data_IF_723815188432
#
_entry.id   IF_723815188432
#
_cell.length_a   1.000
_cell.length_b   1.000
_cell.length_c   1.000
_cell.angle_alpha   90.00
_cell.angle_beta   90.00
_cell.angle_gamma   90.00
#
_symmetry.space_group_name_H-M   'P 1'
#
loop_
_entity.id
_entity.type
_entity.pdbx_description
1 polymer ?
#
# COMPACT_ATOMS: atom_id res chain seq x y z
N UNK A 1 -9.03 2.07 27.69
CA UNK A 1 -8.90 1.83 25.37
C UNK A 1 -8.84 3.09 24.68
N UNK A 2 -7.57 2.77 24.09
CA UNK A 2 -7.04 4.27 23.46
C UNK A 2 -8.25 4.10 21.67
N UNK A 3 -8.26 4.99 21.43
CA UNK A 3 -8.69 5.39 19.99
C UNK A 3 -7.37 5.36 19.43
N UNK A 4 -7.67 4.16 18.73
CA UNK A 4 -6.49 3.54 17.77
C UNK A 4 -6.71 4.53 16.32
N UNK A 5 -7.75 4.79 16.40
CA UNK A 5 -8.53 5.25 15.08
C UNK A 5 -8.30 6.73 14.73
N UNK A 6 -7.63 7.43 15.82
CA UNK A 6 -6.60 8.76 15.68
C UNK A 6 -5.23 8.82 14.45
N UNK A 7 -4.68 7.40 14.36
CA UNK A 7 -3.12 7.19 14.41
C UNK A 7 -3.41 7.47 12.50
N UNK A 8 -3.75 8.17 12.04
CA UNK A 8 -4.44 7.29 10.33
C UNK A 8 -2.98 6.91 9.65
N UNK A 9 -1.47 6.90 10.08
CA UNK A 9 -0.77 6.64 9.33
C UNK A 9 -0.33 5.01 10.00
N UNK A 10 -0.95 4.41 11.22
CA UNK A 10 -1.18 3.20 11.47
C UNK A 10 -2.17 2.37 11.10
N UNK A 11 -1.20 1.30 10.25
CA UNK A 11 -2.50 0.18 9.49
C UNK A 11 -3.13 -0.63 10.24
N UNK A 12 -4.55 -0.02 10.57
CA UNK A 12 -4.98 -0.89 11.70
C UNK A 12 -5.62 -2.63 11.34
N UNK A 13 -5.05 -3.34 10.36
CA UNK A 13 -5.59 -4.13 10.25
C UNK A 13 -5.21 -5.45 11.06
N UNK A 14 -4.53 -4.96 12.04
CA UNK A 14 -4.35 -5.90 13.26
C UNK A 14 -5.18 -5.40 14.47
N UNK A 15 -6.27 -6.11 15.03
CA UNK A 15 -6.49 -5.40 16.43
C UNK A 15 -5.05 -5.61 17.28
N UNK A 16 -4.84 -4.56 17.60
CA UNK A 16 -3.53 -4.96 18.81
C UNK A 16 -3.81 -6.00 19.68
N UNK A 17 -2.56 -6.05 19.50
CA UNK A 17 -2.37 -7.42 20.34
C UNK A 17 -2.88 -7.28 21.75
N UNK A 18 -3.77 -8.41 22.67
CA UNK A 18 -4.19 -8.06 24.02
C UNK A 18 -2.82 -7.24 25.31
N UNK A 19 -1.91 -7.91 24.59
CA UNK A 19 -0.63 -7.54 25.70
C UNK A 19 0.01 -6.06 25.23
N UNK A 20 -0.26 -5.59 24.20
CA UNK A 20 -0.38 -4.10 23.96
C UNK A 20 -1.64 -3.27 24.80
N UNK A 21 -2.50 -4.24 24.81
CA UNK A 21 -3.90 -3.14 25.75
C UNK A 21 -3.35 -3.17 27.35
N UNK A 22 -2.83 -4.25 27.85
CA UNK A 22 -2.03 -4.81 29.18
C UNK A 22 -1.23 -3.07 29.54
N UNK A 23 -0.32 -3.03 28.43
CA UNK A 23 0.74 -1.55 28.39
C UNK A 23 0.03 -0.15 28.02
N UNK A 24 -1.54 -0.49 28.23
CA UNK A 24 -1.97 0.82 27.40
C UNK A 24 -1.44 2.50 27.41
N UNK A 25 -0.87 2.73 28.73
CA UNK A 25 0.00 4.32 28.76
C UNK A 25 1.29 3.92 28.37
N UNK A 26 1.79 2.76 27.99
CA UNK A 26 3.12 3.03 27.36
C UNK A 26 3.13 3.05 25.81
N UNK A 27 2.13 2.29 25.16
CA UNK A 27 1.15 2.01 24.38
C UNK A 27 0.86 3.74 23.36
N UNK A 28 0.31 4.11 24.33
CA UNK A 28 -0.22 5.78 23.85
C UNK A 28 0.67 6.37 23.77
N UNK A 29 1.83 6.70 24.75
CA UNK A 29 2.60 7.46 25.04
C UNK A 29 3.63 7.32 23.84
N UNK A 30 3.73 6.16 23.30
CA UNK A 30 4.89 6.01 22.39
C UNK A 30 3.90 6.50 21.18
N UNK A 31 2.67 6.05 20.56
CA UNK A 31 1.81 6.68 19.23
C UNK A 31 1.72 8.11 19.36
N UNK A 32 1.73 8.69 20.22
CA UNK A 32 1.81 10.54 20.34
C UNK A 32 2.66 10.82 20.57
N UNK A 33 4.20 10.25 20.47
CA UNK A 33 4.96 10.67 20.50
C UNK A 33 5.76 10.49 18.78
N UNK A 34 5.41 9.19 18.25
CA UNK A 34 5.46 9.07 16.60
C UNK A 34 4.55 10.04 15.29
N UNK A 35 3.51 10.66 16.21
CA UNK A 35 2.50 10.89 15.73
C UNK A 35 2.60 12.63 15.43
N UNK A 36 3.56 13.17 16.65
CA UNK A 36 4.26 14.31 16.62
C UNK A 36 5.87 14.51 15.68
N UNK A 37 6.51 13.03 15.73
CA UNK A 37 7.75 13.20 14.64
C UNK A 37 7.70 13.01 13.09
N UNK A 38 8.85 13.97 12.54
CA UNK A 38 8.35 14.15 11.17
C UNK A 38 9.02 12.99 10.43
N UNK A 39 8.40 11.59 10.57
CA UNK A 39 8.95 10.66 9.88
C UNK A 39 7.68 9.90 9.26
N UNK A 40 7.99 9.21 8.43
CA UNK A 40 6.86 8.86 7.25
C UNK A 40 5.82 8.14 7.84
N UNK A 41 4.88 7.67 7.31
CA UNK A 41 3.81 7.23 7.75
C UNK A 41 4.61 5.83 7.89
N UNK A 42 5.16 4.79 6.75
CA UNK A 42 5.71 3.81 7.03
C UNK A 42 6.97 3.70 8.05
N UNK A 43 7.49 4.77 8.27
CA UNK A 43 8.41 4.63 9.85
C UNK A 43 8.17 4.74 11.05
N UNK A 44 7.14 5.74 11.41
CA UNK A 44 5.94 5.24 12.37
C UNK A 44 5.37 4.23 12.60
N UNK A 45 4.70 3.10 11.68
CA UNK A 45 3.93 2.10 11.54
C UNK A 45 5.14 0.94 11.85
N UNK A 46 5.76 0.46 11.80
CA UNK A 46 6.97 -0.43 11.59
C UNK A 46 7.36 0.17 13.27
N UNK A 47 7.92 1.05 13.76
CA UNK A 47 8.43 1.30 15.02
C UNK A 47 6.99 1.20 15.70
N UNK A 48 5.41 1.47 15.88
CA UNK A 48 5.25 0.80 16.57
C UNK A 48 4.58 -0.63 16.43
N UNK A 49 4.83 -1.27 15.27
CA UNK A 49 4.77 -2.70 15.09
C UNK A 49 5.82 -3.42 15.87
N UNK A 50 6.76 -2.86 15.69
CA UNK A 50 8.07 -3.31 16.57
C UNK A 50 7.82 -3.43 17.94
N UNK A 51 6.95 -2.45 18.64
CA UNK A 51 7.07 -2.07 20.33
C UNK A 51 5.71 -3.31 20.39
N UNK A 52 4.79 -3.36 19.94
CA UNK A 52 3.92 -4.84 20.01
C UNK A 52 4.28 -5.67 19.56
N UNK A 53 5.12 -6.20 18.69
CA UNK A 53 5.52 -7.70 18.65
C UNK A 53 6.98 -7.48 20.00
N UNK A 54 6.98 -6.93 20.39
CA UNK A 54 7.83 -6.96 22.05
C UNK A 54 7.09 -7.06 22.87
N UNK A 55 5.78 -6.95 22.85
CA UNK A 55 4.91 -6.77 23.90
C UNK A 55 4.11 -8.14 23.77
N UNK A 56 3.98 -8.82 22.47
CA UNK A 56 3.63 -9.79 22.97
C UNK A 56 4.67 -11.01 22.63
N UNK A 57 5.91 -10.84 22.55
CA UNK A 57 6.63 -11.59 22.90
C UNK A 57 6.99 -11.71 24.47
N UNK A 58 7.29 -10.86 24.94
CA UNK A 58 7.55 -10.21 26.78
C UNK A 58 5.80 -11.09 27.31
N UNK A 59 4.67 -11.06 26.98
CA UNK A 59 3.98 -11.46 27.52
C UNK A 59 3.52 -12.90 27.37
N UNK A 60 4.30 -13.01 26.19
CA UNK A 60 4.57 -15.15 26.10
C UNK A 60 5.48 -15.50 27.04
N UNK A 61 6.26 -14.94 27.55
CA UNK A 61 7.16 -15.56 28.44
C UNK A 61 7.05 -14.88 30.01
N UNK A 62 6.01 -14.46 30.02
CA UNK A 62 5.58 -14.08 31.52
C UNK A 62 6.41 -12.73 31.82
N UNK A 63 6.93 -12.21 31.19
CA UNK A 63 7.74 -10.60 31.36
C UNK A 63 7.35 -9.85 31.16
N UNK A 64 6.56 -9.03 30.74
CA UNK A 64 5.78 -8.11 30.13
C UNK A 64 6.38 -6.48 30.84
N UNK A 65 6.27 -7.39 32.32
CA UNK A 65 6.79 -6.26 33.00
C UNK A 65 8.56 -5.47 32.69
N UNK A 66 9.15 -6.30 32.22
CA UNK A 66 10.28 -6.09 31.80
C UNK A 66 10.18 -4.85 30.88
N UNK A 67 9.29 -4.78 29.98
CA UNK A 67 9.25 -3.78 28.99
C UNK A 67 8.87 -2.78 29.87
N UNK A 68 10.33 -1.96 29.38
CA UNK A 68 10.12 -0.02 29.92
C UNK A 68 10.55 0.10 28.65
N UNK A 69 9.80 1.29 28.20
CA UNK A 69 10.47 2.47 27.14
C UNK A 69 10.97 3.41 28.18
N UNK A 70 12.07 4.28 27.29
CA UNK A 70 12.93 4.88 28.19
C UNK A 70 12.10 6.08 28.29
N UNK A 71 13.07 6.81 29.55
CA UNK A 71 12.14 8.18 29.56
C UNK A 71 11.91 8.92 28.32
N UNK A 72 13.35 9.19 27.70
CA UNK A 72 13.47 9.84 26.13
C UNK A 72 13.41 8.63 25.03
N UNK A 73 12.27 8.39 24.60
CA UNK A 73 12.26 7.37 23.59
C UNK A 73 12.79 7.52 22.15
N UNK A 74 13.68 8.82 22.12
CA UNK A 74 14.19 9.47 20.93
C UNK A 74 15.62 8.19 21.09
N UNK A 75 16.15 6.98 22.38
CA UNK A 75 17.05 6.44 22.60
C UNK A 75 16.77 5.30 21.85
N UNK A 76 15.38 4.91 22.28
CA UNK A 76 14.93 3.65 22.01
C UNK A 76 14.75 3.52 20.26
N UNK A 77 14.30 4.53 19.93
CA UNK A 77 14.00 4.89 18.39
C UNK A 77 15.40 4.76 17.61
N UNK A 78 16.88 5.15 18.45
CA UNK A 78 18.23 4.36 18.06
C UNK A 78 18.47 3.46 17.83
N UNK A 79 18.41 3.29 18.97
CA UNK A 79 18.80 1.55 19.46
C UNK A 79 17.89 0.12 18.84
N UNK A 80 16.61 0.66 18.36
CA UNK A 80 15.97 -0.42 17.58
C UNK A 80 16.16 -0.95 16.12
N UNK A 81 16.96 0.03 15.68
CA UNK A 81 17.59 -0.43 13.82
C UNK A 81 18.80 -1.35 14.25
N UNK A 82 19.36 -1.42 15.69
CA UNK A 82 20.81 -1.71 15.41
C UNK A 82 20.53 -3.27 15.35
N UNK A 83 18.65 -3.77 16.34
CA UNK A 83 18.55 -4.92 16.35
C UNK A 83 18.50 -5.83 15.17
N UNK A 84 19.09 -7.04 15.23
CA UNK A 84 18.84 -8.24 14.54
C UNK A 84 17.00 -8.37 13.61
N UNK A 85 16.53 -8.45 14.92
CA UNK A 85 14.83 -8.72 14.92
C UNK A 85 14.29 -7.04 14.49
N UNK A 86 15.01 -6.11 14.55
CA UNK A 86 14.03 -5.22 13.73
C UNK A 86 14.43 -5.27 12.31
N UNK A 87 15.60 -5.50 11.92
CA UNK A 87 15.84 -5.65 10.50
C UNK A 87 14.86 -6.57 9.83
N UNK A 88 14.79 -7.43 10.55
CA UNK A 88 14.04 -8.88 10.11
C UNK A 88 12.83 -8.44 9.90
N UNK A 89 12.02 -7.27 10.65
CA UNK A 89 10.83 -6.83 11.15
C UNK A 89 10.18 -6.22 9.63
N UNK A 90 11.88 -5.02 9.50
CA UNK A 90 11.71 -4.08 7.88
C UNK A 90 11.47 -4.79 6.53
N UNK A 91 12.47 -5.77 6.76
CA UNK A 91 12.58 -6.50 5.66
C UNK A 91 10.84 -7.44 5.33
N UNK A 92 10.58 -7.84 6.14
CA UNK A 92 9.39 -8.56 5.93
C UNK A 92 8.28 -7.83 5.29
N UNK A 93 8.17 -6.36 6.15
CA UNK A 93 7.02 -5.25 5.81
C UNK A 93 7.41 -4.84 4.99
N UNK A 94 8.55 -4.15 4.50
CA UNK A 94 9.00 -4.01 3.12
C UNK A 94 8.98 -4.57 2.01
N UNK A 95 8.81 -6.18 2.12
CA UNK A 95 8.74 -7.23 1.17
C UNK A 95 7.22 -7.42 1.03
N UNK A 96 6.55 -7.41 2.36
CA UNK A 96 4.58 -7.51 1.90
C UNK A 96 4.23 -6.44 1.08
N UNK A 97 4.44 -5.50 1.63
CA UNK A 97 4.16 -4.02 0.85
C UNK A 97 4.41 -4.17 -0.31
N UNK A 98 5.79 -4.58 -1.04
CA UNK A 98 6.49 -4.69 -2.51
C UNK A 98 4.99 -5.71 -3.02
N UNK A 99 5.34 -6.69 -2.21
CA UNK A 99 4.44 -8.13 -3.13
C UNK A 99 2.33 -7.26 -3.35
N UNK A 100 1.70 -6.75 -2.30
CA UNK A 100 0.96 -5.59 -2.34
C UNK A 100 0.88 -4.96 -3.83
N UNK A 101 1.95 -3.70 -4.13
CA UNK A 101 2.17 -2.85 -4.67
C UNK A 101 2.02 -3.69 -6.23
N UNK A 102 2.44 -4.76 -6.24
CA UNK A 102 2.65 -5.76 -7.90
C UNK A 102 1.80 -6.33 -8.00
N UNK A 103 1.07 -6.71 -6.95
CA UNK A 103 -0.59 -7.57 -7.21
C UNK A 103 -1.50 -6.53 -7.53
N UNK A 104 -1.41 -5.17 -6.87
CA UNK A 104 -2.25 -4.62 -7.32
C UNK A 104 -2.10 -3.80 -8.68
N UNK A 105 -1.09 -3.40 -9.09
CA UNK A 105 -0.65 -2.86 -9.67
C UNK A 105 -0.93 -4.50 -11.61
N UNK A 106 -0.89 -5.58 -10.81
CA UNK A 106 -0.87 -6.37 -12.60
C UNK A 106 -3.00 -6.60 -12.27
N UNK A 107 -3.54 -6.26 -10.85
CA UNK A 107 -5.00 -6.25 -11.34
C UNK A 107 -5.43 -5.31 -12.07
N UNK A 108 -5.01 -4.06 -11.67
CA UNK A 108 -5.12 -2.51 -12.55
C UNK A 108 -4.92 -2.62 -14.28
N UNK A 109 -3.14 -3.25 -14.69
CA UNK A 109 -3.48 -3.40 -16.12
C UNK A 109 -4.60 -4.39 -16.92
N UNK A 110 -4.81 -5.56 -15.68
CA UNK A 110 -6.11 -6.43 -16.05
C UNK A 110 -7.13 -5.81 -16.53
N UNK A 111 -7.83 -5.43 -15.37
CA UNK A 111 -8.99 -5.01 -15.25
C UNK A 111 -9.25 -3.55 -15.94
N UNK A 112 -7.91 -2.65 -15.91
CA UNK A 112 -7.76 -1.43 -17.01
C UNK A 112 -7.77 -2.18 -18.35
N UNK A 113 -7.61 -2.78 -18.84
CA UNK A 113 -7.73 -3.47 -20.30
C UNK A 113 -9.14 -3.60 -20.79
N UNK A 114 -9.63 -4.61 -20.07
CA UNK A 114 -10.85 -4.85 -20.02
C UNK A 114 -12.29 -3.55 -19.79
N UNK A 115 -11.47 -2.62 -18.78
CA UNK A 115 -12.43 -1.39 -19.00
C UNK A 115 -12.49 -0.84 -20.16
N UNK A 116 -11.63 -0.31 -20.74
CA UNK A 116 -11.17 0.34 -22.33
C UNK A 116 -11.52 -0.87 -23.34
N UNK A 117 -11.75 -1.91 -23.42
CA UNK A 117 -12.26 -2.55 -24.01
C UNK A 117 -14.09 -2.60 -24.21
N UNK A 118 -14.56 -2.27 -23.09
CA UNK A 118 -15.97 -2.05 -22.64
C UNK A 118 -16.17 -0.66 -23.28
N UNK A 119 -15.31 0.27 -22.80
CA UNK A 119 -15.83 1.84 -23.19
C UNK A 119 -15.78 1.61 -25.17
N UNK A 120 -14.52 1.28 -25.21
CA UNK A 120 -15.05 1.22 -27.27
C UNK A 120 -15.70 0.54 -27.62
N UNK A 121 -16.46 -0.64 -27.08
CA UNK A 121 -17.50 -1.09 -27.36
C UNK A 121 -19.05 -0.78 -27.52
N UNK A 122 -18.66 0.21 -26.22
CA UNK A 122 -19.87 1.08 -26.35
C UNK A 122 -19.84 2.06 -26.97
N UNK A 123 -18.78 3.06 -27.34
CA UNK A 123 -18.65 3.81 -28.43
C UNK A 123 -18.98 3.24 -29.42
N UNK A 124 -18.49 2.13 -29.96
CA UNK A 124 -18.62 1.77 -31.78
C UNK A 124 -20.22 0.50 -31.64
N UNK A 125 -20.88 0.74 -30.45
CA UNK A 125 -22.48 -0.16 -30.50
C UNK A 125 -21.98 -1.89 -30.84
N UNK A 126 -20.55 -1.94 -31.22
CA UNK A 126 -20.01 -3.21 -31.22
C UNK A 126 -19.65 -4.35 -29.57
N UNK A 127 -20.35 -4.89 -29.55
CA UNK A 127 -20.54 -6.01 -28.24
C UNK A 127 -19.89 -6.87 -28.43
N UNK A 128 -19.24 -7.69 -27.76
CA UNK A 128 -18.11 -8.82 -27.84
C UNK A 128 -19.65 -9.98 -27.47
N UNK A 129 -20.16 -10.10 -26.84
CA UNK A 129 -21.32 -11.20 -26.46
C UNK A 129 -22.72 -10.37 -26.75
N UNK A 130 -22.64 -9.40 -25.72
CA UNK A 130 -24.57 -8.58 -25.98
C UNK A 130 -24.19 -7.62 -24.53
N UNK A 131 -24.73 -6.49 -24.58
CA UNK A 131 -25.00 -5.43 -23.87
C UNK A 131 -25.22 -5.76 -22.34
N UNK A 132 -25.90 -6.74 -22.15
CA UNK A 132 -25.52 -6.80 -20.60
C UNK A 132 -24.45 -7.60 -19.81
N UNK A 133 -24.01 -8.77 -20.88
CA UNK A 133 -22.72 -9.38 -20.37
C UNK A 133 -21.42 -8.60 -20.39
N UNK A 134 -21.31 -7.76 -21.35
CA UNK A 134 -20.17 -6.89 -21.44
C UNK A 134 -20.31 -5.99 -20.25
N UNK A 135 -21.73 -5.10 -20.15
CA UNK A 135 -21.81 -4.39 -18.84
C UNK A 135 -22.10 -4.51 -17.91
N UNK A 136 -21.67 -6.23 -17.49
CA UNK A 136 -21.17 -7.03 -16.08
C UNK A 136 -19.75 -6.79 -16.15
N UNK A 137 -18.87 -7.17 -16.94
CA UNK A 137 -17.52 -7.14 -16.89
C UNK A 137 -17.08 -5.63 -17.13
N UNK A 138 -17.81 -4.79 -17.69
CA UNK A 138 -17.52 -3.63 -17.34
C UNK A 138 -17.49 -3.03 -16.35
N UNK A 139 -18.50 -3.18 -15.49
CA UNK A 139 -18.95 -2.83 -13.51
C UNK A 139 -18.02 -3.28 -12.99
N UNK A 140 -17.69 -5.01 -13.10
CA UNK A 140 -16.50 -5.64 -12.25
C UNK A 140 -15.44 -4.75 -12.52
N UNK A 141 -14.90 -4.34 -13.15
CA UNK A 141 -13.77 -4.09 -13.89
C UNK A 141 -13.65 -2.25 -13.11
N UNK A 142 -14.46 -1.58 -13.15
CA UNK A 142 -14.57 -0.60 -12.56
C UNK A 142 -14.00 -0.51 -11.10
N UNK A 143 -15.07 -1.41 -10.27
CA UNK A 143 -15.13 -1.68 -9.01
C UNK A 143 -13.39 -2.25 -8.46
N UNK A 144 -12.82 -2.77 -9.34
CA UNK A 144 -11.97 -3.79 -9.16
C UNK A 144 -10.35 -3.01 -9.33
N UNK A 145 -10.64 -1.85 -10.41
CA UNK A 145 -9.79 -1.04 -10.71
C UNK A 145 -9.73 -0.09 -10.08
N UNK A 146 -10.97 0.45 -9.08
CA UNK A 146 -10.85 1.86 -8.15
C UNK A 146 -10.19 1.11 -6.32
N UNK A 147 -10.92 -0.09 -6.70
CA UNK A 147 -10.06 -0.72 -5.29
C UNK A 147 -8.41 -1.02 -5.08
N UNK A 148 -7.78 -1.67 -6.69
CA UNK A 148 -6.69 -1.42 -6.39
C UNK A 148 -5.93 -0.48 -6.43
N UNK A 149 -6.59 0.87 -7.38
CA UNK A 149 -6.05 2.12 -7.26
C UNK A 149 -5.60 2.57 -6.07
N UNK A 150 -6.44 2.34 -5.15
CA UNK A 150 -6.50 2.71 -3.61
C UNK A 150 -5.68 1.93 -2.82
N UNK A 151 -5.76 0.60 -3.14
CA UNK A 151 -4.78 0.06 -2.37
C UNK A 151 -3.26 0.51 -2.42
N UNK A 152 -2.86 0.18 -3.99
CA UNK A 152 -1.89 1.18 -4.53
C UNK A 152 -1.45 2.17 -4.15
N UNK A 153 -2.07 3.36 -4.60
CA UNK A 153 -1.89 4.90 -3.92
C UNK A 153 -1.75 5.17 -2.22
N UNK A 154 -2.40 4.04 -1.62
CA UNK A 154 -2.31 4.05 0.20
C UNK A 154 -0.51 3.90 0.34
N UNK A 155 -0.28 2.77 -0.34
CA UNK A 155 0.94 1.95 -0.10
C UNK A 155 2.10 3.33 -0.53
N UNK A 156 2.18 3.74 -1.33
CA UNK A 156 2.59 4.54 -2.14
C UNK A 156 2.74 6.07 -1.02
N UNK A 157 1.26 6.10 -0.92
CA UNK A 157 1.39 7.49 0.22
C UNK A 157 1.84 6.63 1.53
N UNK A 158 2.41 6.12 2.09
CA UNK A 158 3.32 5.77 3.76
C UNK A 158 4.53 6.10 3.21
N UNK A 159 5.18 5.96 1.68
CA UNK A 159 6.97 6.11 1.75
C UNK A 159 6.98 7.51 1.73
N UNK A 160 6.06 8.07 0.46
CA UNK A 160 6.23 9.16 -0.23
C UNK A 160 5.12 9.81 -0.48
N UNK A 161 5.29 11.38 -0.47
CA UNK A 161 3.89 12.13 -0.45
C UNK A 161 4.04 12.44 -2.06
N UNK A 162 4.53 12.23 -3.17
CA UNK A 162 4.33 12.09 -4.47
C UNK A 162 2.67 11.55 -5.00
N UNK A 163 2.58 12.28 -5.99
CA UNK A 163 1.66 11.67 -6.79
C UNK A 163 1.72 11.16 -8.16
N UNK A 164 3.46 10.88 -8.42
CA UNK A 164 3.21 10.34 -9.80
C UNK A 164 2.69 9.20 -10.52
N UNK A 165 2.99 9.03 -9.01
CA UNK A 165 1.93 7.20 -9.58
C UNK A 165 0.81 7.30 -10.28
N UNK A 166 -0.33 7.58 -9.55
CA UNK A 166 -1.56 8.15 -9.42
C UNK A 166 -1.43 8.89 -11.36
N UNK A 167 -0.89 9.86 -11.61
CA UNK A 167 -0.61 10.39 -12.63
C UNK A 167 -0.15 9.84 -14.04
N UNK A 168 0.80 8.85 -13.57
CA UNK A 168 1.35 7.89 -14.79
C UNK A 168 0.09 6.63 -15.25
N UNK A 169 -0.19 5.96 -13.95
CA UNK A 169 -1.55 5.69 -14.25
C UNK A 169 -2.85 5.99 -14.86
N UNK A 170 -3.03 7.45 -14.95
CA UNK A 170 -3.95 7.74 -15.45
C UNK A 170 -3.57 8.36 -16.98
N UNK A 171 -2.69 9.16 -17.35
CA UNK A 171 -1.81 9.11 -18.29
C UNK A 171 -2.18 7.69 -19.05
N UNK A 172 -1.55 7.09 -18.77
CA UNK A 172 -1.47 5.50 -19.15
C UNK A 172 -2.69 5.12 -19.95
N UNK A 173 -3.92 5.08 -19.20
CA UNK A 173 -5.63 4.78 -19.38
C UNK A 173 -5.92 5.91 -20.56
N UNK A 174 -5.56 6.86 -20.11
CA UNK A 174 -6.34 8.55 -21.05
C UNK A 174 -5.41 8.07 -22.77
N UNK A 175 -3.74 7.46 -22.53
CA UNK A 175 -3.43 7.19 -23.92
C UNK A 175 -4.00 5.71 -24.34
N UNK A 176 -3.94 4.69 -24.03
CA UNK A 176 -4.49 3.63 -23.89
C UNK A 176 -5.80 3.97 -25.15
N UNK A 177 -6.47 4.57 -23.84
CA UNK A 177 -8.52 5.27 -25.20
C UNK A 177 -8.15 6.10 -26.12
N UNK A 178 -7.45 6.86 -26.32
CA UNK A 178 -7.23 7.32 -27.17
C UNK A 178 -6.42 6.86 -28.16
N UNK A 179 -5.32 6.22 -28.26
CA UNK A 179 -4.63 5.14 -29.31
C UNK A 179 -5.99 4.84 -29.82
N UNK A 180 -6.85 3.72 -28.99
CA UNK A 180 -7.81 2.73 -29.61
C UNK A 180 -9.31 3.35 -30.28
N UNK A 181 -9.29 4.53 -30.27
CA UNK A 181 -10.40 5.72 -30.96
C UNK A 181 -9.52 5.64 -32.35
N UNK A 182 -8.36 5.85 -32.34
CA UNK A 182 -7.82 6.67 -33.66
C UNK A 182 -6.97 5.38 -34.33
N UNK A 183 -6.48 4.32 -34.07
CA UNK A 183 -5.72 3.17 -34.17
C UNK A 183 -7.09 2.08 -35.27
N UNK A 184 -7.03 1.20 -36.02
CA UNK A 184 -7.77 0.20 -36.71
C UNK A 184 -8.26 -0.67 -35.68
N UNK A 185 -9.56 -1.69 -35.57
CA UNK A 185 -9.54 -2.45 -34.23
C UNK A 185 -8.46 -3.62 -34.07
N UNK A 186 -8.19 -3.84 -35.12
CA UNK A 186 -6.91 -4.81 -35.59
C UNK A 186 -5.66 -4.88 -34.53
N UNK A 187 -5.30 -3.77 -34.21
CA UNK A 187 -4.17 -3.75 -33.48
C UNK A 187 -4.18 -3.41 -31.85
N UNK A 188 -4.15 -4.00 -31.00
CA UNK A 188 -4.36 -4.09 -29.53
C UNK A 188 -3.31 -3.37 -28.81
N UNK A 189 -2.76 -2.31 -28.70
CA UNK A 189 -1.72 -1.58 -27.20
C UNK A 189 -1.78 -1.41 -26.15
N UNK A 190 -3.07 -1.61 -25.52
CA UNK A 190 -3.60 -1.13 -24.71
C UNK A 190 -2.76 -2.84 -23.25
N UNK A 191 -2.95 -3.55 -23.33
CA UNK A 191 -2.17 -4.47 -22.42
C UNK A 191 -0.97 -3.96 -22.57
N UNK A 192 -0.29 -3.82 -23.18
CA UNK A 192 1.51 -3.12 -23.75
C UNK A 192 1.83 -1.89 -23.02
N UNK A 193 0.61 -1.14 -23.69
CA UNK A 193 1.16 0.35 -22.70
C UNK A 193 0.78 0.15 -21.20
N UNK A 194 0.10 -0.11 -20.68
CA UNK A 194 -0.41 -0.50 -19.33
C UNK A 194 0.98 -1.30 -18.07
N UNK A 195 1.20 -2.34 -19.54
CA UNK A 195 2.18 -2.96 -18.63
C UNK A 195 3.84 -2.24 -18.66
N UNK A 196 3.91 -1.58 -19.49
CA UNK A 196 4.70 -0.51 -19.25
C UNK A 196 4.90 0.36 -18.35
N UNK A 197 3.58 1.22 -18.20
CA UNK A 197 3.23 1.37 -17.19
C UNK A 197 3.47 1.44 -15.72
N UNK A 198 2.78 0.14 -15.38
CA UNK A 198 2.95 -0.64 -14.88
C UNK A 198 4.63 -1.03 -13.78
N UNK A 199 5.55 -1.59 -14.71
CA UNK A 199 6.74 -1.59 -14.91
C UNK A 199 7.71 -0.48 -14.35
N UNK A 200 7.24 0.72 -14.92
CA UNK A 200 8.21 2.19 -15.07
C UNK A 200 7.90 2.06 -13.54
N UNK A 201 6.05 1.97 -12.85
CA UNK A 201 5.75 2.18 -11.33
C UNK A 201 6.38 1.56 -10.61
N UNK A 202 6.97 0.34 -10.66
CA UNK A 202 7.41 -0.82 -9.89
C UNK A 202 9.08 -0.77 -9.78
N UNK A 203 9.20 0.29 -10.96
CA UNK A 203 10.93 0.28 -10.70
C UNK A 203 10.84 1.48 -9.71
N UNK A 204 10.26 2.06 -10.16
CA UNK A 204 10.17 3.55 -9.55
C UNK A 204 10.08 3.25 -7.98
N UNK A 205 8.83 2.17 -7.60
CA UNK A 205 8.44 2.03 -6.23
C UNK A 205 9.97 1.09 -5.15
N UNK A 206 10.37 0.43 -6.63
CA UNK A 206 11.48 -0.61 -5.90
C UNK A 206 12.18 -0.08 -5.14
N UNK A 207 13.27 1.05 -6.15
CA UNK A 207 14.06 2.38 -5.64
C UNK A 207 13.73 3.49 -4.78
N UNK A 208 12.52 3.88 -4.34
CA UNK A 208 11.78 4.16 -3.39
C UNK A 208 12.27 3.33 -1.94
N UNK A 209 12.11 1.85 -2.13
CA UNK A 209 11.76 1.21 -1.08
C UNK A 209 13.16 0.30 -0.54
N UNK A 210 14.38 0.88 -1.15
CA UNK A 210 16.06 0.38 -1.47
C UNK A 210 16.02 1.60 -0.67
N UNK A 211 15.96 2.94 -1.31
CA UNK A 211 16.17 4.54 -0.04
C UNK A 211 15.70 4.71 1.10
N UNK A 212 15.06 3.73 1.51
CA UNK A 212 13.95 3.95 2.67
C UNK A 212 14.88 3.98 3.97
N UNK A 213 15.12 4.22 4.09
CA UNK A 213 16.62 4.16 5.85
C UNK A 213 15.48 4.34 7.02
N UNK A 214 15.70 3.48 7.87
CA UNK A 214 15.31 3.45 9.16
C UNK A 214 15.95 3.50 10.27
#
# INVERSE_FOLDING_TARGET
MIDYTKYKWLDVQASLPESAQIKEKEAKRLLDTLDKKDFTSAKKDILARYYFDQCEKYAQEDRLDQIKLDSNLTRDFRSWPKSSSFKKMVEQVVQSDKGKFVMSGIVIVMTGTLLVFFLIAVLTGKFLFNIWVDGIVGALSIVFLYRNMKIKYRLVKRYTSSRDYLYLDIASFVLCFLLKIWLPVSFDFSLIILFIAHFVSKKKFEKMLDEFTI
#
